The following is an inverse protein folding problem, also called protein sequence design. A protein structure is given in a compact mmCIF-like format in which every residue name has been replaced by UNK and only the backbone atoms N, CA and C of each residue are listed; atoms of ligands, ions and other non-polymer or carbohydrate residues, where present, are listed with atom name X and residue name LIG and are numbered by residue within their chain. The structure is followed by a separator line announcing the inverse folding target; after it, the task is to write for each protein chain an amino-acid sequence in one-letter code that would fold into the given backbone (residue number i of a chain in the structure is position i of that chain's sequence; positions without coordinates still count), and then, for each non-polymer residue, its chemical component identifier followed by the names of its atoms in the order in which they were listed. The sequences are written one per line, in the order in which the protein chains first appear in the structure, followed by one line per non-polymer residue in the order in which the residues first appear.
data_IF_815341614396
#
_entry.id   IF_815341614396
#
_cell.length_a   1.000
_cell.length_b   1.000
_cell.length_c   1.000
_cell.angle_alpha   90.00
_cell.angle_beta   90.00
_cell.angle_gamma   90.00
#
_symmetry.space_group_name_H-M   'P 1'
#
loop_
_entity.id
_entity.type
_entity.pdbx_description
1 polymer ?
#
# COMPACT_ATOMS: atom_id res chain seq x y z
N UNK A 1 -20.06 -3.15 1.31
CA UNK A 1 -18.45 -3.25 2.37
C UNK A 1 -17.87 -1.63 2.04
N UNK A 2 -16.82 -1.31 3.31
CA UNK A 2 -15.75 -0.38 2.33
C UNK A 2 -14.69 -1.14 1.89
N UNK A 3 -14.24 -0.62 1.01
CA UNK A 3 -13.19 -1.28 0.01
C UNK A 3 -11.87 -1.54 1.09
N UNK A 4 -11.33 -0.18 2.06
CA UNK A 4 -10.21 -0.43 2.51
C UNK A 4 -10.22 -1.95 3.41
N UNK A 5 -11.56 -2.01 4.38
CA UNK A 5 -11.67 -2.77 5.06
C UNK A 5 -11.79 -4.34 4.71
N UNK A 6 -12.58 -4.19 3.33
CA UNK A 6 -12.48 -5.80 2.57
C UNK A 6 -11.00 -6.67 2.09
N UNK A 7 -10.17 -5.21 1.52
CA UNK A 7 -8.73 -5.26 1.57
C UNK A 7 -8.66 -5.69 2.53
N UNK A 8 -8.08 -5.11 3.60
CA UNK A 8 -7.28 -5.34 5.05
C UNK A 8 -8.05 -6.60 5.51
N UNK A 9 -9.59 -7.33 5.68
CA UNK A 9 -9.95 -8.73 5.72
C UNK A 9 -9.38 -9.31 5.11
N UNK A 10 -9.06 -9.29 3.80
CA UNK A 10 -8.43 -10.08 3.15
C UNK A 10 -7.32 -10.14 3.61
N UNK A 11 -6.49 -9.88 3.72
CA UNK A 11 -5.23 -9.82 4.30
C UNK A 11 -4.64 -10.22 5.70
N UNK A 12 -5.84 -10.01 6.55
CA UNK A 12 -5.83 -10.81 7.97
C UNK A 12 -6.37 -12.19 7.35
N UNK A 13 -7.27 -12.73 6.92
CA UNK A 13 -7.87 -14.10 6.76
C UNK A 13 -6.71 -15.12 6.20
N UNK A 14 -5.80 -14.63 4.88
CA UNK A 14 -4.90 -15.17 4.50
C UNK A 14 -3.61 -15.07 5.41
N UNK A 15 -3.76 -14.38 6.68
CA UNK A 15 -2.23 -14.46 7.72
C UNK A 15 -3.05 -15.40 8.83
N UNK A 16 -3.83 -16.03 9.21
CA UNK A 16 -5.08 -17.05 10.27
C UNK A 16 -4.00 -17.78 10.45
N UNK A 17 -3.83 -18.95 9.44
CA UNK A 17 -3.07 -20.41 9.29
C UNK A 17 -1.99 -19.64 9.71
N UNK A 18 -1.23 -18.64 9.80
CA UNK A 18 -0.08 -19.02 9.54
C UNK A 18 0.24 -18.46 10.88
N UNK A 19 -0.32 -17.52 11.87
CA UNK A 19 0.07 -17.13 13.29
C UNK A 19 -1.49 -15.66 13.73
N UNK A 20 -1.76 -15.85 14.63
CA UNK A 20 -2.29 -14.56 15.05
C UNK A 20 -1.97 -13.40 15.08
N UNK A 21 -0.41 -13.18 14.88
CA UNK A 21 0.66 -12.18 15.26
C UNK A 21 0.95 -11.44 14.00
N UNK A 22 0.60 -12.36 13.10
CA UNK A 22 1.39 -12.06 11.55
C UNK A 22 0.51 -11.21 10.84
N UNK A 23 -0.85 -10.77 10.77
CA UNK A 23 -1.51 -9.88 10.27
C UNK A 23 -0.77 -7.84 10.95
N UNK A 24 -0.71 -8.39 12.34
CA UNK A 24 -0.84 -7.15 13.00
C UNK A 24 0.67 -6.58 13.06
N UNK A 25 1.68 -7.43 12.83
CA UNK A 25 3.18 -7.50 12.61
C UNK A 25 3.27 -7.11 10.99
N UNK A 26 3.48 -7.85 10.03
CA UNK A 26 3.13 -7.50 9.12
C UNK A 26 2.46 -6.12 8.27
N UNK A 27 1.37 -5.85 9.39
CA UNK A 27 0.75 -4.78 8.34
C UNK A 27 1.24 -3.18 9.14
N UNK A 28 1.50 -3.40 9.90
CA UNK A 28 2.58 -2.59 11.34
C UNK A 28 3.84 -2.16 10.38
N UNK A 29 3.83 -2.81 9.69
CA UNK A 29 5.50 -2.69 8.94
C UNK A 29 5.18 -2.39 7.70
N UNK A 30 4.15 -2.57 7.04
CA UNK A 30 3.34 -1.76 5.54
C UNK A 30 3.12 -0.50 5.85
N UNK A 31 2.82 -0.07 7.08
CA UNK A 31 2.94 1.44 7.35
C UNK A 31 3.87 2.27 7.16
N UNK A 32 4.39 1.39 7.94
CA UNK A 32 6.00 2.18 8.54
C UNK A 32 6.88 2.29 7.04
N UNK A 33 6.99 1.63 6.18
CA UNK A 33 7.39 1.09 5.36
C UNK A 33 7.27 1.83 4.13
N UNK A 34 5.75 2.09 3.78
CA UNK A 34 5.54 3.04 2.35
C UNK A 34 4.86 4.47 3.52
N UNK A 35 6.06 4.82 4.14
CA UNK A 35 5.59 6.75 4.50
C UNK A 35 6.83 7.37 4.21
N UNK A 36 5.96 8.63 3.88
CA UNK A 36 6.74 9.97 2.82
C UNK A 36 6.89 10.60 4.15
N UNK A 37 8.19 10.33 4.68
CA UNK A 37 8.50 11.30 5.74
C UNK A 37 8.70 12.74 5.36
N UNK A 38 9.03 13.06 4.20
CA UNK A 38 9.04 14.97 3.80
C UNK A 38 7.26 15.49 4.02
N UNK A 39 6.34 14.92 3.71
CA UNK A 39 5.09 14.88 3.34
C UNK A 39 4.35 14.69 4.61
N UNK A 40 5.13 13.51 5.81
CA UNK A 40 4.13 13.31 6.63
C UNK A 40 3.11 12.39 6.86
N UNK A 41 2.81 11.78 5.50
CA UNK A 41 1.44 11.20 4.66
C UNK A 41 2.21 9.63 4.78
N UNK A 42 1.29 8.42 4.59
CA UNK A 42 1.43 7.26 4.14
C UNK A 42 1.04 7.39 2.75
N UNK A 43 1.56 6.02 1.98
CA UNK A 43 1.72 6.15 0.34
C UNK A 43 0.28 5.47 0.13
N UNK A 44 -0.40 4.70 0.73
CA UNK A 44 -2.09 4.57 0.98
C UNK A 44 -2.21 4.07 2.03
N UNK A 45 -3.01 2.79 1.76
CA UNK A 45 -3.87 2.94 3.22
C UNK A 45 -3.73 1.47 4.06
N UNK A 46 -2.36 0.81 3.32
CA UNK A 46 -1.30 -0.31 3.90
C UNK A 46 -1.73 -1.25 3.00
N UNK A 47 -1.63 -2.51 4.13
CA UNK A 47 -1.63 -3.66 3.57
C UNK A 47 -0.89 -4.77 4.46
N UNK A 48 -0.04 -5.66 3.50
CA UNK A 48 1.15 -6.52 4.28
C UNK A 48 2.43 -5.99 3.70
N UNK A 49 3.59 -6.00 4.82
CA UNK A 49 4.95 -5.78 3.91
C UNK A 49 5.78 -6.33 4.80
N UNK A 50 6.61 -7.68 4.32
CA UNK A 50 7.52 -8.51 5.12
C UNK A 50 8.67 -9.02 4.05
N UNK A 51 10.44 -8.75 5.08
CA UNK A 51 11.52 -9.07 4.25
C UNK A 51 11.93 -9.94 5.10
N UNK A 52 13.03 -10.67 4.83
CA UNK A 52 13.69 -11.36 5.43
C UNK A 52 13.18 -12.84 6.19
N UNK A 53 12.03 -12.95 5.59
CA UNK A 53 11.09 -14.09 5.91
C UNK A 53 11.61 -15.40 6.00
N UNK A 54 11.75 -15.92 7.03
CA UNK A 54 12.94 -17.24 7.27
C UNK A 54 12.62 -18.06 8.56
N UNK A 55 13.53 -19.02 9.14
CA UNK A 55 13.65 -19.49 10.05
C UNK A 55 13.95 -18.92 11.26
N UNK A 56 15.04 -17.79 11.31
CA UNK A 56 16.09 -16.97 12.06
C UNK A 56 14.95 -16.01 12.29
N UNK A 57 14.07 -15.42 11.57
CA UNK A 57 13.23 -14.18 11.77
C UNK A 57 11.80 -14.47 12.40
N UNK A 58 11.23 -15.81 11.33
CA UNK A 58 9.47 -15.83 11.79
C UNK A 58 9.63 -17.94 12.33
N UNK A 59 10.58 -18.51 12.79
CA UNK A 59 10.71 -19.68 13.03
C UNK A 59 9.80 -20.70 12.28
N UNK A 60 10.06 -20.17 10.71
CA UNK A 60 9.10 -21.22 9.55
C UNK A 60 10.20 -22.18 9.09
N UNK A 61 10.07 -23.19 8.47
CA UNK A 61 10.93 -23.61 7.65
C UNK A 61 10.50 -23.13 6.01
N UNK A 62 11.07 -23.93 5.04
CA UNK A 62 11.09 -23.20 3.78
C UNK A 62 9.44 -23.45 3.49
N UNK A 63 9.04 -24.31 3.58
CA UNK A 63 7.56 -24.87 2.90
C UNK A 63 6.95 -23.79 3.37
N UNK A 64 6.78 -23.22 5.09
CA UNK A 64 5.56 -22.58 5.69
C UNK A 64 6.20 -21.55 4.92
N UNK A 65 7.05 -20.68 4.73
CA UNK A 65 7.29 -19.42 4.43
C UNK A 65 6.91 -19.39 2.92
N UNK A 66 7.20 -20.22 2.04
CA UNK A 66 6.97 -20.68 0.58
C UNK A 66 5.33 -20.58 0.51
N UNK A 67 4.36 -21.30 1.24
CA UNK A 67 2.99 -21.97 1.26
C UNK A 67 2.84 -19.94 1.78
N UNK A 68 3.09 -19.12 2.61
CA UNK A 68 3.00 -17.81 2.93
C UNK A 68 2.78 -16.86 1.96
N UNK A 69 3.86 -16.99 0.88
CA UNK A 69 4.36 -16.11 -0.25
C UNK A 69 3.26 -16.76 -1.25
N UNK A 70 2.67 -18.06 -1.66
CA UNK A 70 1.76 -18.02 -2.20
C UNK A 70 0.50 -17.49 -2.28
N UNK A 71 0.06 -17.65 -0.66
CA UNK A 71 -1.42 -17.31 0.52
C UNK A 71 -0.95 -15.42 -0.39
N UNK A 72 -0.38 -14.86 -0.07
CA UNK A 72 -0.19 -13.50 -0.23
C UNK A 72 -0.49 -13.25 -1.57
N UNK A 73 0.45 -14.05 -2.70
CA UNK A 73 -0.05 -13.64 -3.64
C UNK A 73 -1.37 -14.34 -4.48
N UNK A 74 -1.85 -14.64 -3.98
CA UNK A 74 -3.64 -15.39 -3.99
C UNK A 74 -4.20 -14.27 -3.58
N UNK A 75 -3.59 -13.96 -2.25
CA UNK A 75 -4.55 -12.62 -1.41
C UNK A 75 -5.06 -11.42 -2.39
N UNK A 76 -3.47 -10.94 -3.14
CA UNK A 76 -3.59 -9.89 -3.74
C UNK A 76 -4.58 -9.69 -4.62
N UNK A 77 -4.74 -10.88 -5.79
CA UNK A 77 -5.77 -10.70 -6.41
C UNK A 77 -7.13 -10.98 -5.93
N UNK A 78 -7.56 -11.45 -4.98
CA UNK A 78 -8.70 -11.74 -3.99
C UNK A 78 -9.20 -10.61 -3.60
N UNK A 79 -8.32 -9.80 -3.14
CA UNK A 79 -8.55 -8.41 -2.58
C UNK A 79 -8.45 -6.78 -3.67
N UNK A 80 -7.89 -7.68 -4.43
CA UNK A 80 -7.82 -6.11 -5.33
C UNK A 80 -8.96 -6.28 -6.49
N UNK A 81 -9.23 -7.93 -7.17
CA UNK A 81 -10.35 -7.64 -7.96
C UNK A 81 -11.74 -7.25 -7.72
N UNK A 82 -12.27 -7.71 -6.45
CA UNK A 82 -13.43 -7.05 -6.22
C UNK A 82 -13.85 -4.96 -6.01
N UNK A 83 -12.50 -5.01 -5.80
CA UNK A 83 -12.86 -3.75 -5.44
C UNK A 83 -12.54 -3.14 -7.24
N UNK A 84 -11.74 -3.27 -8.17
CA UNK A 84 -11.63 -2.98 -9.69
C UNK A 84 -13.34 -3.35 -10.29
N UNK A 85 -13.72 -4.85 -10.09
CA UNK A 85 -15.35 -4.96 -10.67
C UNK A 85 -16.34 -3.90 -9.93
N UNK A 86 -16.42 -3.56 -8.92
CA UNK A 86 -17.34 -2.51 -7.96
C UNK A 86 -16.72 -1.14 -8.89
N UNK A 87 -15.44 -0.80 -9.18
CA UNK A 87 -15.47 0.14 -9.17
C UNK A 87 -14.89 1.42 -10.44
N UNK A 88 -14.92 -0.05 -11.61
CA UNK A 88 -14.06 0.46 -13.16
C UNK A 88 -15.52 0.85 -13.81
N UNK A 89 -16.91 1.02 -13.71
CA UNK A 89 -17.40 1.88 -13.94
C UNK A 89 -18.36 3.15 -13.74
N UNK A 90 -17.52 3.89 -11.87
CA UNK A 90 -17.58 4.88 -11.76
C UNK A 90 -17.31 5.77 -12.49
N UNK A 91 -18.60 7.00 -12.70
CA UNK A 91 -18.36 7.55 -13.46
C UNK A 91 -17.43 9.10 -12.51
N UNK A 92 -16.21 9.60 -13.44
CA UNK A 92 -15.76 10.74 -12.57
C UNK A 92 -15.33 11.77 -13.15
N UNK A 93 -15.25 12.58 -12.35
CA UNK A 93 -15.43 14.35 -13.07
C UNK A 93 -13.75 14.55 -13.47
N UNK A 94 -13.72 15.72 -14.53
CA UNK A 94 -12.21 16.46 -14.41
C UNK A 94 -11.37 16.62 -13.10
N UNK A 95 -12.03 17.25 -12.00
CA UNK A 95 -11.11 17.64 -11.14
C UNK A 95 -10.93 16.52 -10.40
N UNK A 96 -11.69 15.44 -10.10
CA UNK A 96 -11.14 14.27 -9.70
C UNK A 96 -10.20 13.48 -10.32
N UNK A 97 -10.09 13.37 -11.62
CA UNK A 97 -9.20 12.69 -12.87
C UNK A 97 -7.58 14.21 -12.67
N UNK A 98 -8.33 15.45 -12.59
CA UNK A 98 -6.69 16.05 -11.94
C UNK A 98 -5.98 16.14 -10.35
N UNK A 99 -6.93 15.80 -9.48
CA UNK A 99 -6.55 15.01 -8.33
C UNK A 99 -5.50 13.85 -8.27
N UNK A 100 -6.08 13.33 -9.33
CA UNK A 100 -5.51 11.36 -9.27
C UNK A 100 -4.61 11.64 -10.06
N UNK A 101 -3.78 13.06 -10.93
CA UNK A 101 -2.85 13.22 -11.34
C UNK A 101 -1.98 13.63 -10.25
N UNK A 102 -2.09 14.79 -9.62
CA UNK A 102 -1.28 15.19 -8.49
C UNK A 102 -1.28 14.19 -7.22
N UNK A 103 -1.84 13.44 -7.27
CA UNK A 103 -1.79 12.08 -5.83
C UNK A 103 -0.96 10.76 -6.70
N UNK A 104 -0.70 11.02 -7.67
CA UNK A 104 0.48 9.97 -8.61
C UNK A 104 1.57 10.74 -8.49
N UNK A 105 1.73 11.90 -8.01
CA UNK A 105 2.85 12.50 -7.49
C UNK A 105 3.28 12.13 -6.61
N UNK A 106 2.66 12.21 -5.78
CA UNK A 106 3.07 11.01 -4.13
C UNK A 106 3.95 10.03 -4.79
N UNK A 107 3.07 8.89 -5.50
CA UNK A 107 3.68 7.94 -5.67
C UNK A 107 5.19 7.92 -6.18
N UNK A 108 5.02 8.79 -7.50
CA UNK A 108 6.62 9.18 -7.82
C UNK A 108 7.54 9.36 -7.38
N UNK A 109 6.83 10.38 -6.15
CA UNK A 109 7.92 11.17 -4.99
C UNK A 109 8.50 9.73 -4.01
N UNK A 110 7.73 8.79 -3.73
CA UNK A 110 7.82 7.72 -3.20
C UNK A 110 9.13 7.13 -3.88
N UNK A 111 8.55 6.49 -4.44
CA UNK A 111 9.45 5.51 -5.76
C UNK A 111 11.00 5.72 -5.79
N UNK A 112 11.14 7.09 -6.33
CA UNK A 112 12.38 7.78 -6.46
C UNK A 112 13.09 8.25 -5.46
N UNK A 113 12.45 8.50 -4.17
CA UNK A 113 13.07 9.25 -3.10
C UNK A 113 13.54 7.97 -2.09
N UNK A 114 12.41 6.99 -1.73
CA UNK A 114 12.22 6.18 -0.66
C UNK A 114 12.57 4.27 -0.76
N UNK A 115 12.09 4.21 -1.88
CA UNK A 115 11.95 2.44 -2.04
C UNK A 115 13.47 2.31 -2.68
N UNK A 116 13.65 1.21 -1.58
CA UNK A 116 15.08 0.89 -1.63
C UNK A 116 15.33 0.14 -2.75
N UNK A 117 14.39 -1.07 -3.25
CA UNK A 117 14.20 -1.44 -4.77
C UNK A 117 14.30 -0.82 -6.02
N UNK A 118 13.59 0.11 -5.94
CA UNK A 118 14.05 1.27 -7.43
C UNK A 118 15.53 2.21 -6.85
N UNK A 119 16.03 2.47 -6.06
CA UNK A 119 17.61 3.22 -5.66
C UNK A 119 18.18 2.23 -6.04
N UNK A 120 18.10 1.00 -5.37
CA UNK A 120 19.64 -0.56 -5.67
C UNK A 120 19.37 -0.58 -7.00
N UNK A 121 18.06 -0.76 -7.46
CA UNK A 121 17.96 -1.01 -9.38
C UNK A 121 18.54 -0.37 -10.08
N UNK A 122 18.35 1.31 -9.56
CA UNK A 122 18.86 2.12 -10.45
C UNK A 122 20.22 2.31 -10.20
N UNK A 123 20.84 2.59 -9.50
CA UNK A 123 22.37 2.33 -8.98
C UNK A 123 22.88 0.76 -9.51
N UNK A 124 22.54 0.10 -9.24
CA UNK A 124 23.14 -1.04 -9.70
C UNK A 124 23.22 -1.76 -11.45
N UNK A 125 23.10 -0.77 -12.46
CA UNK A 125 22.62 -1.10 -13.69
C UNK A 125 21.68 -2.23 -13.89
N UNK A 126 20.57 -1.62 -12.99
CA UNK A 126 19.25 -3.09 -13.33
C UNK A 126 18.81 -2.32 -14.27
N UNK A 127 18.12 -3.03 -15.03
CA UNK A 127 17.44 -2.96 -16.43
C UNK A 127 16.18 -1.92 -16.32
N UNK A 128 16.31 -0.90 -16.67
CA UNK A 128 15.94 0.85 -16.22
C UNK A 128 14.45 0.90 -16.32
N UNK A 129 14.23 -0.27 -17.52
CA UNK A 129 12.80 -0.14 -18.09
C UNK A 129 11.78 -1.17 -17.30
N UNK A 130 12.26 -2.13 -16.64
CA UNK A 130 11.50 -2.93 -15.85
C UNK A 130 11.79 -1.86 -14.16
N UNK A 131 12.77 -1.11 -13.85
CA UNK A 131 12.72 -0.49 -12.56
C UNK A 131 11.45 -0.03 -12.33
N UNK A 132 11.75 1.01 -13.87
CA UNK A 132 10.69 2.00 -13.31
C UNK A 132 9.42 2.08 -13.95
N UNK A 133 8.88 0.51 -14.64
CA UNK A 133 7.11 0.56 -14.57
C UNK A 133 6.27 0.47 -13.88
N UNK A 134 7.04 1.34 -12.46
CA UNK A 134 5.81 1.19 -11.46
C UNK A 134 5.41 2.85 -11.38
N UNK A 135 6.16 3.72 -12.12
CA UNK A 135 5.99 5.20 -12.53
C UNK A 135 4.34 5.10 -13.34
N UNK A 136 3.26 5.77 -12.77
CA UNK A 136 2.53 6.08 -13.65
C UNK A 136 2.42 6.67 -14.94
N UNK A 137 1.62 6.54 -15.71
CA UNK A 137 1.68 6.86 -17.33
C UNK A 137 1.84 8.85 -17.27
N UNK A 138 0.99 9.13 -16.39
CA UNK A 138 1.16 10.40 -16.26
C UNK A 138 1.10 10.64 -14.77
N UNK A 139 1.64 11.86 -14.51
CA UNK A 139 1.47 12.56 -12.83
C UNK A 139 1.23 13.86 -13.05
N UNK A 140 1.13 14.65 -11.87
CA UNK A 140 1.31 16.16 -12.04
C UNK A 140 1.39 16.47 -10.66
N UNK A 141 2.34 17.76 -10.48
CA UNK A 141 2.95 18.65 -9.01
C UNK A 141 2.36 20.49 -9.32
N UNK A 142 2.12 20.43 -8.03
CA UNK A 142 1.56 21.87 -7.84
C UNK A 142 1.49 22.81 -6.42
N UNK A 143 2.09 23.73 -6.55
CA UNK A 143 2.75 24.32 -5.74
C UNK A 143 1.80 24.96 -5.02
N UNK A 144 1.98 24.50 -3.07
CA UNK A 144 1.25 24.47 -2.15
C UNK A 144 -0.42 24.13 -2.48
N UNK A 145 -0.96 23.37 -3.15
CA UNK A 145 -1.91 22.96 -3.05
C UNK A 145 -2.57 22.11 -1.65
N UNK A 146 -3.25 22.92 -0.89
CA UNK A 146 -4.31 22.25 -0.11
C UNK A 146 -6.15 21.85 -0.31
N UNK A 147 -6.54 20.39 -0.23
CA UNK A 147 -7.37 20.04 -0.44
C UNK A 147 -8.43 20.80 0.40
N UNK A 148 -9.66 20.86 0.16
CA UNK A 148 -10.67 21.76 0.69
C UNK A 148 -11.58 21.29 2.14
N UNK A 149 -11.63 21.83 3.01
CA UNK A 149 -11.91 21.01 4.26
C UNK A 149 -13.29 20.33 3.71
N UNK A 150 -13.74 19.26 4.41
CA UNK A 150 -15.44 18.54 4.31
C UNK A 150 -15.26 17.61 2.63
N UNK A 151 -14.06 17.98 2.05
CA UNK A 151 -14.35 17.26 0.51
C UNK A 151 -13.15 15.99 0.60
N UNK A 152 -13.71 15.23 -0.26
CA UNK A 152 -12.96 13.73 -0.31
C UNK A 152 -11.30 13.63 -0.63
N UNK A 153 -11.00 14.58 -1.04
CA UNK A 153 -9.62 14.87 -1.16
C UNK A 153 -8.76 15.67 -0.15
N UNK A 154 -9.43 16.38 0.98
CA UNK A 154 -9.05 16.24 2.36
C UNK A 154 -8.97 15.46 3.49
N UNK A 155 -10.62 14.22 2.96
CA UNK A 155 -10.51 13.26 3.90
C UNK A 155 -9.67 12.14 3.51
N UNK A 156 -8.94 12.01 1.92
CA UNK A 156 -8.26 11.26 1.97
C UNK A 156 -6.78 11.52 2.54
N UNK A 157 -6.59 12.67 2.75
CA UNK A 157 -5.31 13.06 3.61
C UNK A 157 -5.33 12.91 5.01
N UNK A 158 -6.71 13.66 5.45
CA UNK A 158 -6.72 13.31 6.94
C UNK A 158 -7.18 12.07 7.49
N UNK A 159 -7.73 11.26 6.82
CA UNK A 159 -8.17 10.27 7.26
C UNK A 159 -7.77 9.05 7.07
N UNK A 160 -7.51 9.04 5.40
CA UNK A 160 -7.07 7.75 4.97
C UNK A 160 -5.40 6.93 4.75
N UNK A 161 -4.36 8.28 4.73
CA UNK A 161 -3.14 8.61 4.75
C UNK A 161 -2.54 8.23 5.57
N UNK A 162 -3.03 8.14 7.36
CA UNK A 162 -2.33 7.42 8.40
C UNK A 162 -2.60 6.22 8.93
N UNK A 163 -1.62 5.64 9.48
CA UNK A 163 -1.84 4.37 10.32
C UNK A 163 -3.08 4.52 10.66
N UNK A 164 -3.97 3.27 10.54
CA UNK A 164 -4.92 3.06 11.10
C UNK A 164 -5.34 1.67 11.23
N UNK A 165 -6.10 1.40 12.61
CA UNK A 165 -6.30 -0.28 12.65
C UNK A 165 -8.01 -0.11 11.95
N UNK A 166 -8.05 -0.51 10.46
CA UNK A 166 -9.41 -1.03 9.67
C UNK A 166 -10.07 -2.12 10.00
N UNK A 167 -9.64 -2.58 10.95
CA UNK A 167 -10.26 -3.92 11.74
C UNK A 167 -11.20 -4.17 12.93
N UNK A 168 -10.26 -3.58 13.71
CA UNK A 168 -10.56 -3.00 14.84
C UNK A 168 -9.97 -4.19 16.18
N UNK A 169 -8.85 -4.55 15.33
CA UNK A 169 -8.19 -5.59 15.94
C UNK A 169 -6.89 -5.27 16.72
N UNK A 170 -6.14 -3.61 16.94
CA UNK A 170 -4.94 -3.69 17.73
C UNK A 170 -5.69 -2.92 19.32
N UNK A 171 -5.15 -3.11 20.33
CA UNK A 171 -5.62 -3.10 21.52
C UNK A 171 -5.74 -1.31 21.76
N UNK A 172 -6.46 -0.78 22.24
CA UNK A 172 -6.60 0.29 23.26
C UNK A 172 -5.65 0.27 24.07
N UNK A 173 -4.70 -0.13 23.88
CA UNK A 173 -3.40 0.38 25.20
C UNK A 173 -3.09 2.00 25.73
#
# INVERSE_FOLDING_TARGET
MNDVVHWHTVAHKLCQPFGDDIYPTFKAWCDDYFYLKHRGECRGVGGLFYDDLNTATQRWDFEKCFAFMQAVGQGYINGIIPIFENNKHRPYTADERAFQLYRRGRYVEYNLVYDRGTLFGLQSNGRTESVLVSMPPLASWAYRYEPVAGTPEFELTDFYLKPKDWLGLMDKS
#
